data_IF_111097710068
#
_entry.id   IF_111097710068
#
_cell.length_a   1.000
_cell.length_b   1.000
_cell.length_c   1.000
_cell.angle_alpha   90.00
_cell.angle_beta   90.00
_cell.angle_gamma   90.00
#
_symmetry.space_group_name_H-M   'P 1'
#
loop_
_entity.id
_entity.type
_entity.pdbx_description
1 polymer ?
#
# COMPACT_ATOMS: atom_id res chain seq x y z
N UNK A 1 13.88 24.54 19.64
CA UNK A 1 14.10 23.87 18.50
C UNK A 1 12.72 23.54 17.46
N UNK A 2 11.92 23.57 18.14
CA UNK A 2 10.85 22.78 17.15
C UNK A 2 10.97 23.68 16.17
N UNK A 3 10.84 25.58 16.33
CA UNK A 3 10.89 26.18 15.51
C UNK A 3 11.92 26.53 14.57
N UNK A 4 12.55 25.44 14.82
CA UNK A 4 13.81 25.24 13.52
C UNK A 4 13.02 24.62 12.29
N UNK A 5 12.68 24.05 13.20
CA UNK A 5 11.63 22.57 11.93
C UNK A 5 10.35 23.17 11.38
N UNK A 6 9.80 24.09 11.98
CA UNK A 6 8.24 24.31 11.84
C UNK A 6 7.73 25.61 11.70
N UNK A 7 7.20 25.93 10.54
CA UNK A 7 6.43 27.31 10.42
C UNK A 7 4.98 27.26 10.55
N UNK A 8 4.77 27.72 11.92
CA UNK A 8 3.30 27.95 12.44
C UNK A 8 2.98 28.14 11.50
N UNK A 9 2.88 29.40 10.46
CA UNK A 9 2.03 29.92 9.21
C UNK A 9 1.97 29.06 8.38
N UNK A 10 2.86 27.71 8.17
CA UNK A 10 2.77 26.92 6.82
C UNK A 10 3.44 25.25 7.67
N UNK A 11 2.28 24.83 8.46
CA UNK A 11 2.46 23.57 8.47
C UNK A 11 2.44 22.53 8.06
N UNK A 12 3.28 21.46 7.64
CA UNK A 12 3.57 20.42 6.92
C UNK A 12 2.24 19.38 6.82
N UNK A 13 1.77 19.30 5.52
CA UNK A 13 0.48 18.32 5.32
C UNK A 13 0.13 17.60 6.77
N UNK A 14 1.24 16.48 7.48
CA UNK A 14 1.02 15.66 8.31
C UNK A 14 0.60 16.65 10.20
N UNK A 15 0.83 17.73 10.11
CA UNK A 15 1.11 18.55 11.07
C UNK A 15 -0.59 18.74 11.39
N UNK A 16 -1.45 19.60 10.25
CA UNK A 16 -2.92 19.43 10.24
C UNK A 16 -4.16 18.34 10.16
N UNK A 17 -4.85 18.94 10.27
CA UNK A 17 -6.21 18.11 10.19
C UNK A 17 -5.76 17.17 8.79
N UNK A 18 -6.36 15.70 9.51
CA UNK A 18 -5.86 14.46 7.78
C UNK A 18 -7.05 14.51 7.05
N UNK A 19 -7.08 14.54 6.03
CA UNK A 19 -8.01 14.19 4.85
C UNK A 19 -8.94 12.85 5.24
N UNK A 20 -8.60 11.99 5.76
CA UNK A 20 -9.10 10.77 6.08
C UNK A 20 -9.32 10.55 8.00
N UNK A 21 -10.08 10.30 8.13
CA UNK A 21 -10.53 9.80 9.56
C UNK A 21 -11.05 8.86 10.27
N UNK A 22 -11.88 7.86 8.83
CA UNK A 22 -12.50 7.23 9.44
C UNK A 22 -11.49 5.87 8.21
N UNK A 23 -11.66 4.48 8.53
CA UNK A 23 -11.20 3.59 7.84
C UNK A 23 -11.47 3.00 6.50
N UNK A 24 -12.82 3.24 6.05
CA UNK A 24 -13.55 2.33 5.26
C UNK A 24 -13.15 3.73 3.88
N UNK A 25 -13.50 5.17 4.01
CA UNK A 25 -13.44 5.97 3.13
C UNK A 25 -11.80 6.20 2.39
N UNK A 26 -10.89 5.81 3.91
CA UNK A 26 -9.01 6.17 3.14
C UNK A 26 -9.44 5.10 2.43
N UNK A 27 -9.76 3.72 3.10
CA UNK A 27 -9.70 2.06 1.88
C UNK A 27 -10.23 2.45 0.39
N UNK A 28 -10.81 3.28 0.49
CA UNK A 28 -11.60 3.64 -0.65
C UNK A 28 -10.46 4.56 -1.27
N UNK A 29 -10.15 5.67 -0.98
CA UNK A 29 -9.33 6.20 -1.42
C UNK A 29 -7.96 6.16 -1.72
N UNK A 30 -7.42 4.94 -1.30
CA UNK A 30 -6.25 4.13 -1.66
C UNK A 30 -6.60 3.30 -2.66
N UNK A 31 -7.94 2.61 -2.96
CA UNK A 31 -8.09 1.43 -4.07
C UNK A 31 -7.84 2.68 -5.20
N UNK A 32 -8.77 3.76 -5.18
CA UNK A 32 -8.75 4.62 -6.82
C UNK A 32 -7.31 5.07 -6.61
N UNK A 33 -6.44 5.19 -5.93
CA UNK A 33 -4.75 5.97 -5.83
C UNK A 33 -3.71 4.21 -6.59
N UNK A 34 -4.08 3.77 -6.05
CA UNK A 34 -3.05 2.32 -6.46
C UNK A 34 -3.74 2.16 -7.91
N UNK A 35 -5.38 1.83 -8.28
CA UNK A 35 -5.70 1.33 -9.52
C UNK A 35 -5.47 2.91 -10.52
N UNK A 36 -4.88 4.05 -10.50
CA UNK A 36 -5.05 4.78 -11.50
C UNK A 36 -3.67 3.50 -12.35
N UNK A 37 -3.94 3.98 -13.45
CA UNK A 37 -2.91 3.49 -14.42
C UNK A 37 -1.56 3.57 -14.38
N UNK A 38 -0.62 4.02 -14.29
CA UNK A 38 0.59 4.96 -13.89
C UNK A 38 1.00 4.04 -12.69
N UNK A 39 0.26 4.58 -11.36
CA UNK A 39 0.68 3.60 -10.00
C UNK A 39 0.43 1.98 -10.75
N UNK A 40 -0.77 1.98 -10.83
CA UNK A 40 -0.76 0.28 -10.56
C UNK A 40 0.23 -0.48 -11.62
N UNK A 41 0.88 0.31 -12.33
CA UNK A 41 1.79 -0.34 -13.41
C UNK A 41 3.13 0.34 -12.74
N UNK A 42 3.94 0.95 -11.87
CA UNK A 42 4.62 0.99 -11.60
C UNK A 42 4.98 0.28 -10.00
N UNK A 43 3.53 -0.08 -9.61
CA UNK A 43 3.53 -0.99 -8.19
C UNK A 43 3.74 -2.62 -8.77
N UNK A 44 3.04 -2.96 -10.03
CA UNK A 44 3.18 -4.33 -10.57
C UNK A 44 4.31 -4.44 -10.98
N UNK A 45 5.26 -3.42 -11.85
CA UNK A 45 6.59 -3.66 -11.96
C UNK A 45 7.15 -3.97 -10.90
N UNK A 46 7.06 -3.01 -9.61
CA UNK A 46 8.22 -3.59 -8.03
C UNK A 46 7.95 -4.73 -7.65
N UNK A 47 6.70 -5.01 -7.62
CA UNK A 47 6.23 -6.40 -7.31
C UNK A 47 6.91 -7.67 -8.07
N UNK A 48 6.83 -7.37 -9.48
CA UNK A 48 7.36 -8.18 -10.06
C UNK A 48 9.14 -8.29 -9.95
N UNK A 49 9.51 -7.40 -9.71
CA UNK A 49 11.21 -6.91 -9.63
C UNK A 49 11.70 -7.89 -8.17
N UNK A 50 10.96 -8.32 -7.39
CA UNK A 50 11.04 -8.70 -5.99
C UNK A 50 10.58 -8.04 -4.73
N UNK A 51 10.13 -6.75 -4.89
CA UNK A 51 9.79 -6.02 -3.87
C UNK A 51 8.96 -6.91 -3.08
N UNK A 52 9.41 -6.81 -1.75
CA UNK A 52 8.02 -7.76 -0.81
C UNK A 52 6.60 -6.48 -0.63
N UNK A 53 5.59 -7.16 -0.25
CA UNK A 53 4.45 -6.33 -0.35
C UNK A 53 4.31 -6.17 0.73
N UNK A 54 4.89 -5.98 1.68
CA UNK A 54 5.13 -5.25 3.36
C UNK A 54 5.62 -4.56 2.98
N UNK A 55 7.36 -4.20 2.36
CA UNK A 55 7.77 -2.71 2.36
C UNK A 55 7.26 -1.82 1.25
N UNK A 56 6.76 -2.20 0.46
CA UNK A 56 5.37 -1.67 -0.37
C UNK A 56 4.46 -0.80 -0.04
N UNK A 57 3.63 -1.75 1.07
CA UNK A 57 3.06 -1.46 1.40
C UNK A 57 3.02 -0.14 2.56
N UNK A 58 4.39 -0.29 3.51
CA UNK A 58 4.79 0.39 4.10
C UNK A 58 5.24 1.97 3.27
N UNK A 59 5.87 1.78 2.23
CA UNK A 59 6.21 3.10 0.98
C UNK A 59 5.01 3.99 1.13
N UNK A 60 3.65 3.31 0.91
CA UNK A 60 2.87 3.78 0.10
C UNK A 60 2.42 4.18 1.62
N UNK A 61 1.85 3.95 2.42
CA UNK A 61 1.65 4.64 4.00
C UNK A 61 2.15 5.52 4.58
N UNK A 62 3.41 5.47 4.70
CA UNK A 62 4.04 6.64 4.46
C UNK A 62 4.27 7.77 4.14
N UNK A 63 3.78 7.43 2.59
CA UNK A 63 3.81 8.81 1.87
C UNK A 63 2.74 9.67 2.16
N UNK A 64 1.28 8.31 2.33
CA UNK A 64 -0.01 8.94 2.33
C UNK A 64 0.25 9.91 4.07
N UNK A 65 1.03 9.63 5.14
CA UNK A 65 1.18 9.86 6.47
C UNK A 65 1.34 11.06 5.84
N UNK A 66 2.86 11.22 5.32
CA UNK A 66 3.47 12.63 5.37
C UNK A 66 2.68 13.71 3.97
N UNK A 67 1.83 13.47 3.18
CA UNK A 67 0.76 14.33 2.64
C UNK A 67 -0.44 14.28 3.34
N UNK A 68 -0.84 14.06 4.66
CA UNK A 68 -1.95 14.30 6.11
C UNK A 68 -2.81 13.56 5.39
N UNK A 69 -2.68 12.84 4.51
CA UNK A 69 -4.06 11.87 4.09
C UNK A 69 -4.61 11.39 5.35
N UNK A 70 -3.61 11.23 6.18
CA UNK A 70 -4.31 10.43 7.72
C UNK A 70 -3.00 10.46 8.91
N UNK A 71 -3.80 10.25 9.76
CA UNK A 71 -3.03 10.26 11.31
C UNK A 71 -2.46 8.88 11.23
N UNK A 72 -1.14 8.86 12.47
CA UNK A 72 -0.78 7.55 12.64
C UNK A 72 -1.24 6.63 12.86
N UNK A 73 -2.46 6.59 13.91
CA UNK A 73 -3.49 5.23 14.02
C UNK A 73 -4.30 4.79 13.15
N UNK A 74 -5.05 5.52 12.11
CA UNK A 74 -5.30 5.16 10.66
C UNK A 74 -4.29 4.71 9.79
N UNK A 75 -3.04 4.88 9.92
CA UNK A 75 -2.04 4.26 9.30
C UNK A 75 -1.67 3.04 9.82
N UNK A 76 -2.12 2.70 10.85
CA UNK A 76 -1.26 1.30 11.21
C UNK A 76 -2.54 0.53 10.84
N UNK A 77 -4.12 1.12 11.08
CA UNK A 77 -5.21 0.30 10.92
C UNK A 77 -5.45 -0.17 9.01
N UNK A 78 -4.79 0.70 8.96
CA UNK A 78 -4.56 0.73 7.18
C UNK A 78 -3.56 -0.87 5.80
N UNK A 79 -2.90 -1.04 6.85
CA UNK A 79 -1.57 -1.72 7.05
C UNK A 79 -2.15 -3.19 6.23
N UNK A 80 -2.85 -3.37 7.07
CA UNK A 80 -3.53 -5.02 6.49
C UNK A 80 -4.25 -4.99 4.82
N UNK A 81 -5.24 -4.24 4.87
CA UNK A 81 -5.57 -3.69 3.75
C UNK A 81 -5.02 -3.54 2.60
N UNK A 82 -4.45 -2.56 3.11
CA UNK A 82 -2.78 -1.97 1.86
C UNK A 82 -2.35 -2.92 1.10
N UNK A 83 -1.86 -4.44 2.65
CA UNK A 83 -1.36 -5.23 1.63
C UNK A 83 -2.21 -6.37 0.60
N UNK A 84 -3.50 -6.51 0.95
CA UNK A 84 -4.23 -7.57 0.41
C UNK A 84 -4.49 -6.42 -0.87
N UNK A 85 -4.75 -5.15 -1.10
CA UNK A 85 -4.40 -4.63 -2.39
C UNK A 85 -3.51 -4.97 -2.87
N UNK A 86 -2.79 -4.81 -2.61
CA UNK A 86 -1.33 -5.01 -3.49
C UNK A 86 -1.63 -6.43 -3.69
N UNK A 87 -1.87 -7.25 -3.13
CA UNK A 87 -1.62 -8.47 -3.36
C UNK A 87 -3.15 -8.33 -4.89
N UNK A 88 -3.94 -7.91 -4.56
CA UNK A 88 -5.28 -8.22 -5.47
C UNK A 88 -4.84 -7.12 -6.57
N UNK A 89 -3.86 -6.62 -6.86
CA UNK A 89 -3.22 -5.78 -7.91
C UNK A 89 -1.96 -6.52 -8.68
N UNK A 90 -1.26 -7.83 -7.68
CA UNK A 90 -0.41 -8.46 -8.11
C UNK A 90 -1.41 -9.67 -8.74
N UNK A 91 -2.59 -10.03 -8.50
CA UNK A 91 -2.99 -11.35 -8.94
C UNK A 91 -3.46 -11.18 -10.62
N UNK A 92 -4.15 -9.44 -10.83
CA UNK A 92 -4.81 -9.38 -11.44
C UNK A 92 -3.94 -8.91 -13.24
N UNK A 93 -2.84 -8.82 -12.56
CA UNK A 93 -1.58 -9.12 -13.44
C UNK A 93 -0.22 -9.99 -13.79
N UNK A 94 -1.12 -11.08 -12.92
CA UNK A 94 -0.35 -12.24 -13.05
C UNK A 94 0.73 -12.02 -12.74
N UNK A 95 0.98 -11.26 -11.66
CA UNK A 95 2.40 -11.27 -10.68
C UNK A 95 2.31 -12.01 -9.65
N UNK A 96 2.78 -12.95 -9.15
CA UNK A 96 3.40 -13.57 -7.65
C UNK A 96 4.43 -12.86 -6.79
N UNK A 97 4.02 -12.02 -5.96
CA UNK A 97 4.16 -11.16 -5.25
C UNK A 97 5.15 -12.07 -4.26
N UNK A 98 6.10 -10.95 -3.76
CA UNK A 98 6.65 -11.70 -2.40
C UNK A 98 6.30 -11.26 -0.97
N UNK A 99 5.80 -12.32 -0.29
CA UNK A 99 4.97 -11.44 1.19
C UNK A 99 6.40 -11.26 2.30
N UNK A 100 7.24 -12.29 2.25
CA UNK A 100 8.19 -12.28 3.44
C UNK A 100 9.61 -11.81 2.59
N UNK A 101 10.05 -11.00 3.86
CA UNK A 101 11.31 -10.47 3.63
C UNK A 101 12.31 -11.55 4.22
N UNK A 102 13.05 -11.98 3.18
CA UNK A 102 13.78 -13.05 3.13
C UNK A 102 15.42 -12.48 4.37
N UNK A 103 15.20 -10.87 4.11
CA UNK A 103 16.44 -10.64 4.48
C UNK A 103 16.08 -9.91 6.07
N UNK A 104 15.19 -10.72 6.69
CA UNK A 104 15.09 -9.95 8.05
C UNK A 104 16.07 -10.10 8.72
N UNK A 105 16.42 -9.16 9.16
CA UNK A 105 17.51 -8.58 10.26
C UNK A 105 16.89 -8.43 11.10
N UNK A 106 17.44 -9.98 12.14
CA UNK A 106 16.79 -9.37 13.88
C UNK A 106 17.56 -8.35 14.64
N UNK A 107 18.62 -7.91 14.18
CA UNK A 107 19.10 -7.10 14.57
C UNK A 107 18.68 -5.69 14.65
N UNK A 108 17.48 -5.53 13.39
CA UNK A 108 17.06 -4.29 13.27
C UNK A 108 15.61 -4.29 14.07
N UNK A 109 15.28 -5.28 14.64
CA UNK A 109 14.07 -5.17 15.68
C UNK A 109 14.01 -4.26 16.86
N UNK A 110 14.89 -3.73 16.91
CA UNK A 110 14.68 -2.92 18.15
C UNK A 110 14.70 -1.55 17.91
N UNK A 111 14.53 -1.13 16.40
CA UNK A 111 14.58 0.33 15.62
C UNK A 111 13.14 -0.06 15.09
N UNK A 112 12.61 -0.87 14.98
CA UNK A 112 11.39 -1.10 13.88
C UNK A 112 10.38 0.34 14.19
N UNK A 113 9.93 0.93 13.28
CA UNK A 113 9.00 1.93 14.06
C UNK A 113 7.22 1.09 13.79
N UNK A 114 6.62 1.92 14.61
CA UNK A 114 5.35 1.35 14.87
C UNK A 114 4.90 0.50 13.31
N UNK A 115 4.49 1.35 12.32
CA UNK A 115 3.90 0.53 11.38
C UNK A 115 4.99 -0.93 11.03
N UNK A 116 6.47 -1.03 10.82
CA UNK A 116 7.16 -2.05 10.68
C UNK A 116 6.26 -3.02 11.31
N UNK A 117 6.27 -2.51 12.56
CA UNK A 117 5.32 -3.66 14.26
C UNK A 117 4.16 -4.00 13.09
N UNK A 118 3.37 -3.04 12.84
CA UNK A 118 1.80 -3.55 12.18
C UNK A 118 1.84 -4.16 11.44
N UNK A 119 3.62 -4.17 10.28
CA UNK A 119 3.11 -4.66 8.87
C UNK A 119 3.53 -6.24 9.19
N UNK A 120 4.82 -6.69 10.48
CA UNK A 120 4.93 -7.75 10.85
C UNK A 120 3.71 -8.57 11.77
N UNK A 121 3.00 -7.91 12.55
CA UNK A 121 1.82 -8.83 12.81
C UNK A 121 1.13 -8.82 11.50
N UNK A 122 1.28 -7.91 10.99
CA UNK A 122 -0.33 -8.29 9.64
C UNK A 122 0.53 -9.79 8.99
N UNK A 123 1.61 -10.04 8.78
CA UNK A 123 1.86 -10.93 7.81
C UNK A 123 1.73 -11.92 8.36
N UNK A 124 1.83 -12.26 10.24
CA UNK A 124 1.32 -13.16 10.54
C UNK A 124 -0.46 -13.58 10.53
N UNK A 125 -0.76 -12.99 10.43
CA UNK A 125 -2.40 -13.35 10.03
C UNK A 125 -3.18 -13.22 8.73
N UNK A 126 -1.66 -12.56 7.91
CA UNK A 126 -2.44 -12.55 6.60
C UNK A 126 -2.51 -13.45 5.75
N UNK A 127 -3.29 -13.91 5.07
CA UNK A 127 -3.65 -15.16 4.22
C UNK A 127 -4.04 -14.51 2.78
N UNK A 128 -2.56 -14.76 1.85
CA UNK A 128 -2.82 -14.07 0.98
C UNK A 128 -4.16 -14.73 -0.33
N UNK A 129 -4.40 -16.02 0.03
CA UNK A 129 -5.64 -16.50 -1.11
C UNK A 129 -7.26 -15.97 -0.26
N UNK A 130 -7.01 -14.92 0.95
CA UNK A 130 -8.04 -15.02 1.57
C UNK A 130 -8.50 -13.59 1.52
N UNK A 131 -8.37 -13.16 -0.11
CA UNK A 131 -8.23 -11.52 0.20
C UNK A 131 -10.31 -11.14 0.11
N UNK A 132 -10.51 -10.35 0.91
CA UNK A 132 -11.64 -9.83 1.34
C UNK A 132 -11.74 -9.84 -0.20
N UNK A 133 -13.25 -10.13 -0.42
CA UNK A 133 -14.28 -9.84 -1.26
C UNK A 133 -14.37 -8.28 -1.85
N UNK A 134 -14.88 -7.52 -0.80
CA UNK A 134 -14.52 -6.07 -1.07
C UNK A 134 -13.50 -5.53 -1.85
N UNK A 135 -12.64 -6.06 -1.52
CA UNK A 135 -11.28 -5.37 -2.74
C UNK A 135 -10.82 -6.27 -3.55
N UNK A 136 -11.21 -7.20 -3.18
CA UNK A 136 -10.96 -7.80 -4.75
C UNK A 136 -12.04 -7.13 -6.28
N UNK A 137 -12.95 -7.04 -5.32
CA UNK A 137 -14.27 -6.74 -6.41
C UNK A 137 -13.57 -5.55 -6.87
N UNK A 138 -13.45 -4.21 -6.03
CA UNK A 138 -13.51 -3.05 -6.32
C UNK A 138 -12.02 -2.46 -7.28
N UNK A 139 -11.01 -3.49 -6.98
CA UNK A 139 -10.03 -3.73 -7.79
C UNK A 139 -10.01 -4.20 -8.89
N UNK A 140 -10.81 -5.07 -9.23
CA UNK A 140 -11.48 -5.61 -10.67
C UNK A 140 -12.22 -4.44 -11.00
N UNK A 141 -12.84 -4.05 -10.44
CA UNK A 141 -13.83 -2.39 -11.15
C UNK A 141 -12.49 -1.75 -11.90
N UNK A 142 -11.97 -1.23 -10.91
CA UNK A 142 -11.58 -0.18 -11.22
C UNK A 142 -10.06 -0.50 -11.90
N UNK A 143 -9.91 -1.55 -12.55
CA UNK A 143 -8.51 -1.79 -12.73
C UNK A 143 -9.18 -2.43 -14.31
N UNK A 144 -10.41 -2.40 -14.96
CA UNK A 144 -10.98 -2.86 -15.85
C UNK A 144 -10.37 -2.44 -17.12
N UNK A 145 -10.73 -0.75 -16.91
CA UNK A 145 -9.99 0.10 -17.86
C UNK A 145 -8.80 0.38 -18.21
N UNK A 146 -7.49 -0.42 -17.41
CA UNK A 146 -6.11 -0.06 -17.92
C UNK A 146 -5.89 -1.27 -18.49
N UNK A 147 -5.02 -0.27 -19.58
CA UNK A 147 -4.67 -1.18 -20.87
C UNK A 147 -3.26 -1.90 -20.29
N UNK A 148 -3.30 -3.32 -20.82
CA UNK A 148 -2.38 -4.01 -20.38
C UNK A 148 -1.10 -3.13 -20.22
N UNK A 149 0.16 -3.09 -19.68
CA UNK A 149 0.91 -2.92 -19.32
C UNK A 149 2.52 -3.68 -20.09
N UNK A 150 1.80 -4.35 -20.61
CA UNK A 150 2.49 -5.99 -21.57
C UNK A 150 2.16 -6.29 -22.55
N UNK A 151 2.39 -6.18 -23.92
CA UNK A 151 2.20 -6.48 -25.64
C UNK A 151 1.68 -8.22 -25.37
N UNK A 152 2.13 -9.20 -24.45
CA UNK A 152 1.55 -10.76 -24.38
C UNK A 152 0.78 -10.86 -23.51
N UNK A 153 0.21 -9.52 -22.93
CA UNK A 153 -0.76 -9.60 -22.35
C UNK A 153 -2.32 -9.77 -23.35
N UNK A 154 -1.92 -9.16 -24.16
CA UNK A 154 -2.87 -8.69 -25.77
C UNK A 154 -3.07 -10.09 -26.36
N UNK A 155 -1.86 -10.61 -26.72
CA UNK A 155 -1.80 -11.79 -27.63
C UNK A 155 -2.47 -12.72 -26.74
N UNK A 156 -2.35 -13.19 -25.21
CA UNK A 156 -3.30 -14.48 -24.76
C UNK A 156 -4.71 -14.13 -25.01
N UNK A 157 -5.23 -12.93 -25.03
CA UNK A 157 -6.61 -13.02 -25.51
C UNK A 157 -7.62 -12.98 -26.74
N UNK A 158 -6.44 -13.53 -27.62
CA UNK A 158 -6.93 -14.20 -28.74
C UNK A 158 -6.87 -15.59 -28.68
#
# INVERSE_FOLDING_TARGET
GQSLTNNPEAPLPFEGPTVHTELAPAIDDLLVKLCEPEVFHGIVGALADGLPVGEMAEQILFEGFAQGQYNPDLMLLLVEPTMYILIALADMADVEPRIDDEDDDEDAEEQLSHIEQAIEKAKDAFVPSQIPVEIKSKVEKLTENIAPSSPSLLSKKE
#
